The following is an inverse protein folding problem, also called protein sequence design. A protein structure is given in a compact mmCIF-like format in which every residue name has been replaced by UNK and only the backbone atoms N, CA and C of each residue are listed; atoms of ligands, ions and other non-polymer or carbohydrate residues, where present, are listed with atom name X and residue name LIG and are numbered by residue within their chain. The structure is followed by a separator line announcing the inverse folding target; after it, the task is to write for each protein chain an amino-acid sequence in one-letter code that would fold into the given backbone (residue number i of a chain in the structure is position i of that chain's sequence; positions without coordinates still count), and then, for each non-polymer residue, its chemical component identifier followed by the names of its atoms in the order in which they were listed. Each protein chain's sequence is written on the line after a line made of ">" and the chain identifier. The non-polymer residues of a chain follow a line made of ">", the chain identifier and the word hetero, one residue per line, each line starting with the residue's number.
data_IF_924206552291
#
_entry.id   IF_924206552291
#
_cell.length_a   1.000
_cell.length_b   1.000
_cell.length_c   1.000
_cell.angle_alpha   90.00
_cell.angle_beta   90.00
_cell.angle_gamma   90.00
#
_symmetry.space_group_name_H-M   'P 1'
#
loop_
_entity.id
_entity.type
_entity.pdbx_description
1 polymer ?
#
# COMPACT_ATOMS: atom_id res chain seq x y z
N UNK A 1 1.83 -8.16 5.50
CA UNK A 1 2.18 -6.98 7.03
C UNK A 1 3.30 -6.41 6.87
N UNK A 2 3.94 -7.02 5.83
CA UNK A 2 5.45 -6.76 5.48
C UNK A 2 5.92 -5.49 3.95
N UNK A 3 4.47 -5.27 3.33
CA UNK A 3 4.87 -4.16 1.82
C UNK A 3 5.06 -3.17 2.77
N UNK A 4 5.74 -2.17 2.00
CA UNK A 4 6.51 -1.02 2.44
C UNK A 4 6.83 -0.78 0.73
N UNK A 5 7.06 1.22 0.32
CA UNK A 5 7.41 1.25 -0.53
C UNK A 5 8.67 1.75 -0.59
N UNK A 6 9.83 1.11 -1.44
CA UNK A 6 11.27 1.48 -1.94
C UNK A 6 10.96 2.13 -3.07
N UNK A 7 11.79 3.66 -3.06
CA UNK A 7 11.62 4.51 -4.40
C UNK A 7 10.12 4.05 -4.67
N UNK A 8 9.09 4.20 -3.85
CA UNK A 8 7.38 4.42 -5.09
C UNK A 8 7.45 2.61 -5.39
N UNK A 9 7.67 1.65 -5.28
CA UNK A 9 7.93 0.25 -5.40
C UNK A 9 7.37 -0.16 -4.43
N UNK A 10 6.34 -1.03 -4.28
CA UNK A 10 5.84 -2.00 -3.66
C UNK A 10 7.07 -3.17 -3.24
N UNK A 11 7.10 -3.45 -1.90
CA UNK A 11 8.63 -4.52 -1.34
C UNK A 11 8.20 -4.80 -0.52
N UNK A 12 8.89 -5.90 -0.59
CA UNK A 12 8.59 -7.39 1.14
C UNK A 12 9.41 -6.97 1.80
N UNK A 13 9.35 -6.05 2.86
CA UNK A 13 10.53 -5.26 3.65
C UNK A 13 11.28 -6.59 4.63
N UNK A 14 10.39 -8.00 4.79
CA UNK A 14 11.18 -8.72 5.39
C UNK A 14 11.99 -9.94 4.97
N UNK A 15 12.15 -9.55 3.71
CA UNK A 15 13.04 -9.89 2.76
C UNK A 15 13.99 -9.22 1.91
N UNK A 16 13.97 -8.31 2.25
CA UNK A 16 15.13 -6.93 1.37
C UNK A 16 15.91 -6.34 2.76
N UNK A 17 17.25 -6.73 1.82
CA UNK A 17 18.49 -6.47 2.62
C UNK A 17 18.79 -5.32 3.14
N UNK A 18 19.13 -4.65 4.23
CA UNK A 18 19.27 -3.79 4.56
C UNK A 18 19.84 -2.29 3.48
N UNK A 19 21.03 -2.54 3.24
CA UNK A 19 21.51 -2.17 2.40
C UNK A 19 21.16 -1.58 0.82
N UNK A 20 20.18 -2.33 0.69
CA UNK A 20 19.12 -2.42 -0.80
C UNK A 20 18.31 -0.67 -0.11
N UNK A 21 18.18 -0.47 1.03
CA UNK A 21 17.14 0.22 1.55
C UNK A 21 18.37 2.02 1.61
N UNK A 22 19.37 1.59 1.18
CA UNK A 22 20.50 2.92 1.30
C UNK A 22 20.56 4.06 0.74
N UNK A 23 20.11 5.11 1.35
CA UNK A 23 20.17 6.76 -0.25
C UNK A 23 18.41 6.33 -0.53
N UNK A 24 17.70 5.56 -0.07
CA UNK A 24 16.47 4.91 -0.87
C UNK A 24 15.40 6.04 0.35
N UNK A 25 13.92 5.87 -0.71
CA UNK A 25 13.27 6.39 -0.11
C UNK A 25 12.32 5.57 0.85
N UNK A 26 11.88 5.32 2.01
CA UNK A 26 11.16 4.45 2.45
C UNK A 26 10.41 4.49 2.80
N UNK A 27 8.56 4.40 2.63
CA UNK A 27 7.33 4.65 2.80
C UNK A 27 6.73 3.44 3.53
N UNK A 28 6.33 3.38 4.43
CA UNK A 28 5.20 2.48 4.83
C UNK A 28 3.55 3.32 5.23
N UNK A 29 2.84 2.17 5.35
CA UNK A 29 1.03 2.52 5.86
C UNK A 29 0.91 3.54 6.05
N UNK A 30 1.51 4.27 7.44
CA UNK A 30 1.11 5.21 8.34
C UNK A 30 1.72 6.73 7.39
N UNK A 31 2.35 6.68 6.12
CA UNK A 31 3.11 7.51 5.09
C UNK A 31 1.84 7.63 4.23
N UNK A 32 1.14 7.00 3.89
CA UNK A 32 -0.21 7.38 2.79
C UNK A 32 -0.72 8.55 2.92
N UNK A 33 -1.39 8.22 4.77
CA UNK A 33 -2.08 9.99 5.34
C UNK A 33 -1.72 10.75 4.57
N UNK A 34 -2.09 12.16 3.89
CA UNK A 34 -1.57 13.16 3.56
C UNK A 34 -0.73 12.83 2.24
N UNK A 35 -1.28 11.85 1.52
CA UNK A 35 -0.43 11.29 -0.27
C UNK A 35 -2.27 12.11 -0.80
N UNK A 36 -2.26 12.78 -1.43
CA UNK A 36 -3.51 12.82 -2.06
C UNK A 36 -4.13 13.65 -1.67
N UNK A 37 -4.11 13.65 -0.66
CA UNK A 37 -5.03 14.40 0.38
C UNK A 37 -4.55 15.57 0.91
N UNK A 38 -5.25 16.19 2.16
CA UNK A 38 -4.82 17.01 3.32
C UNK A 38 -4.22 16.72 3.87
N UNK A 39 -2.88 17.37 4.87
CA UNK A 39 -1.84 16.76 5.31
C UNK A 39 -2.36 16.03 6.66
N UNK A 40 -2.10 15.15 6.96
CA UNK A 40 -2.42 14.41 7.87
C UNK A 40 -4.39 13.64 7.53
N UNK A 41 -4.67 13.68 6.75
CA UNK A 41 -6.22 12.72 6.34
C UNK A 41 -5.62 11.76 5.36
N UNK A 42 -6.54 10.74 6.20
CA UNK A 42 -6.53 9.71 5.71
C UNK A 42 -6.44 9.57 3.73
N UNK A 43 -5.82 8.38 3.54
CA UNK A 43 -5.85 8.35 1.99
C UNK A 43 -7.26 7.33 1.55
N UNK A 44 -7.66 8.14 0.06
CA UNK A 44 -9.19 7.63 -0.45
C UNK A 44 -9.05 6.03 0.20
N UNK A 45 -8.37 5.45 -0.16
CA UNK A 45 -8.38 3.79 0.42
C UNK A 45 -8.36 3.46 1.90
N UNK A 46 -8.05 4.36 2.66
CA UNK A 46 -8.12 4.23 3.57
C UNK A 46 -9.55 4.08 4.34
N UNK A 47 -10.35 5.82 3.74
CA UNK A 47 -11.77 5.67 4.03
C UNK A 47 -12.58 4.79 3.48
N UNK A 48 -12.36 3.99 2.33
CA UNK A 48 -12.90 3.35 1.36
C UNK A 48 -12.97 1.86 2.40
N UNK A 49 -11.55 1.22 2.42
CA UNK A 49 -11.83 0.22 3.60
C UNK A 49 -12.56 0.31 4.79
N UNK A 50 -12.67 1.98 5.55
CA UNK A 50 -13.18 1.69 6.64
C UNK A 50 -14.91 1.50 6.15
N UNK A 51 -15.46 2.55 5.46
CA UNK A 51 -16.98 2.46 4.62
C UNK A 51 -17.51 1.15 4.68
N UNK A 52 -16.43 0.54 3.84
CA UNK A 52 -16.58 -1.25 2.91
C UNK A 52 -16.77 -2.34 4.30
N UNK A 53 -15.95 -1.88 5.59
CA UNK A 53 -16.06 -2.97 6.30
C UNK A 53 -15.02 -3.99 6.30
N UNK A 54 -13.82 -3.41 5.13
CA UNK A 54 -12.93 -4.20 4.21
C UNK A 54 -11.59 -5.19 5.22
N UNK A 55 -11.75 -4.42 6.36
CA UNK A 55 -10.56 -5.60 7.33
C UNK A 55 -11.74 -6.21 8.60
N UNK A 56 -10.79 -7.27 8.68
CA UNK A 56 -11.64 -7.99 9.47
C UNK A 56 -10.33 -7.86 10.91
N UNK A 57 -9.59 -9.09 10.92
CA UNK A 57 -8.47 -9.11 11.83
C UNK A 57 -7.75 -7.70 11.75
N UNK A 58 -7.55 -7.32 10.47
CA UNK A 58 -6.53 -6.41 10.28
C UNK A 58 -4.99 -6.69 9.48
N UNK A 59 -4.58 -7.83 9.96
CA UNK A 59 -3.08 -7.92 9.96
C UNK A 59 -2.69 -7.90 8.43
N UNK A 60 -3.96 -8.58 7.20
CA UNK A 60 -3.37 -7.81 5.98
C UNK A 60 -3.44 -6.71 5.33
N UNK A 61 -4.59 -6.04 6.11
CA UNK A 61 -4.76 -4.10 5.88
C UNK A 61 -3.56 -3.98 5.40
N UNK A 62 -2.61 -3.27 6.01
CA UNK A 62 -1.37 -2.41 5.63
C UNK A 62 -0.58 -2.76 4.57
N UNK A 63 -0.56 -4.32 3.56
CA UNK A 63 0.01 -4.37 3.06
C UNK A 63 -0.54 -4.10 1.46
N UNK A 64 -2.71 -4.89 1.63
CA UNK A 64 -3.05 -4.63 0.86
C UNK A 64 -3.16 -3.15 0.57
N UNK A 65 -3.13 -1.66 1.26
CA UNK A 65 -3.12 -0.73 1.23
C UNK A 65 -2.29 -0.32 0.43
N UNK A 66 -1.23 -0.88 0.97
CA UNK A 66 0.47 0.23 0.27
C UNK A 66 -0.01 -0.85 -1.29
N UNK A 67 0.15 -1.60 -1.27
CA UNK A 67 -0.03 -2.50 -2.85
C UNK A 67 -1.45 -1.90 -4.07
N UNK A 68 -2.15 -1.06 -3.22
CA UNK A 68 -3.74 -0.86 -3.94
C UNK A 68 -3.25 0.40 -4.09
N UNK A 69 -2.41 1.34 -3.39
CA UNK A 69 -1.67 2.68 -3.49
C UNK A 69 -1.50 2.62 -4.38
N UNK A 70 0.07 2.19 -5.13
CA UNK A 70 1.39 1.87 -5.60
C UNK A 70 0.33 1.87 -7.17
N UNK A 71 -0.68 0.55 -7.23
CA UNK A 71 -1.47 0.82 -8.06
C UNK A 71 -1.89 1.69 -9.14
N UNK A 72 -2.92 2.56 -8.03
CA UNK A 72 -3.48 3.78 -8.41
C UNK A 72 -2.55 4.97 -8.54
N UNK A 73 -1.26 5.22 -8.14
CA UNK A 73 -0.11 6.16 -8.74
C UNK A 73 0.28 5.89 -9.99
N UNK A 74 0.11 4.71 -10.61
CA UNK A 74 0.59 4.09 -11.88
C UNK A 74 -0.97 4.03 -12.34
N UNK A 75 -2.17 3.78 -12.44
CA UNK A 75 -2.77 3.69 -12.79
C UNK A 75 -4.27 4.03 -12.42
N UNK A 76 -4.68 4.87 -12.66
CA UNK A 76 -6.01 5.69 -11.74
C UNK A 76 -7.47 4.66 -12.46
N UNK A 77 -7.64 4.06 -13.09
CA UNK A 77 -8.51 3.72 -13.80
C UNK A 77 -8.66 2.35 -14.13
N UNK A 78 -7.73 1.31 -12.83
CA UNK A 78 -7.48 -0.03 -12.91
C UNK A 78 -8.63 -1.11 -13.12
N UNK A 79 -8.34 -2.33 -14.72
CA UNK A 79 -9.65 -3.43 -14.17
C UNK A 79 -9.33 -4.30 -13.07
N UNK A 80 -10.51 -4.68 -12.69
CA UNK A 80 -10.61 -5.64 -11.80
C UNK A 80 -9.14 -7.09 -12.27
N UNK A 81 -9.17 -7.15 -13.12
CA UNK A 81 -7.84 -8.10 -13.07
C UNK A 81 -6.47 -7.35 -13.01
N UNK A 82 -6.55 -6.51 -13.14
CA UNK A 82 -5.29 -5.74 -12.62
C UNK A 82 -5.03 -5.38 -11.65
N UNK A 83 -6.29 -4.79 -10.82
CA UNK A 83 -6.59 -5.23 -9.64
C UNK A 83 -6.18 -6.11 -8.58
N UNK A 84 -6.39 -7.48 -9.34
CA UNK A 84 -5.96 -9.21 -8.60
C UNK A 84 -4.43 -9.23 -8.53
N UNK A 85 -4.21 -9.14 -9.79
CA UNK A 85 -2.58 -8.90 -10.34
C UNK A 85 -1.47 -8.49 -8.92
N UNK A 86 -2.11 -7.54 -8.90
CA UNK A 86 -1.45 -6.26 -8.26
C UNK A 86 -1.21 -6.55 -6.53
N UNK A 87 -2.40 -7.22 -5.89
CA UNK A 87 -2.47 -7.55 -4.90
C UNK A 87 -2.45 -9.31 -4.58
N UNK A 88 -2.26 -9.85 -6.05
CA UNK A 88 -1.95 -11.47 -5.66
C UNK A 88 -0.69 -11.58 -4.18
N UNK A 89 0.03 -11.00 -3.81
CA UNK A 89 1.29 -11.36 -3.37
C UNK A 89 0.58 -10.96 -1.48
N UNK A 90 -0.74 -10.08 -1.50
CA UNK A 90 -1.48 -9.94 0.08
C UNK A 90 -2.16 -10.97 0.05
N UNK A 91 -2.09 -11.83 0.67
CA UNK A 91 -2.73 -12.84 1.36
C UNK A 91 -3.31 -12.64 2.58
N UNK A 92 -4.64 -12.97 2.44
CA UNK A 92 -5.75 -12.64 3.82
C UNK A 92 -6.26 -13.80 4.32
#
# INVERSE_FOLDING_TARGET
>A
ACTVWLDGVPTLSCITPVHEAVDAEVRTVEGLAGLRTAPGAPHPLQDAFDVCGAAQCGFCTPGILMSAAALLEHNTAPTRDEIREALSGNLC
#
